data_IF_917530333095
#
_entry.id   IF_917530333095
#
_cell.length_a   1.000
_cell.length_b   1.000
_cell.length_c   1.000
_cell.angle_alpha   90.00
_cell.angle_beta   90.00
_cell.angle_gamma   90.00
#
_symmetry.space_group_name_H-M   'P 1'
#
loop_
_entity.id
_entity.type
_entity.pdbx_description
1 polymer ?
2 non-polymer ?
#
# COMPACT_ATOMS: atom_id res chain seq x y z
N UNK A 11 -10.51 -10.09 4.83
CA UNK A 11 -11.04 -9.92 6.21
C UNK A 11 -10.33 -8.75 6.95
N UNK A 12 -10.91 -8.31 8.07
CA UNK A 12 -10.50 -7.07 8.81
C UNK A 12 -8.98 -6.85 8.90
N UNK A 13 -8.40 -7.10 10.08
CA UNK A 13 -6.94 -7.16 10.20
C UNK A 13 -6.36 -8.43 9.51
N UNK A 14 -6.34 -8.47 8.17
CA UNK A 14 -5.87 -9.67 7.45
C UNK A 14 -4.83 -9.48 6.29
N UNK A 15 -3.95 -8.47 6.47
CA UNK A 15 -2.77 -8.27 5.59
C UNK A 15 -1.47 -8.04 6.37
N UNK A 16 -0.53 -8.95 6.14
CA UNK A 16 0.74 -8.95 6.83
C UNK A 16 1.54 -7.70 6.49
N UNK A 17 2.37 -7.29 7.45
CA UNK A 17 3.31 -6.20 7.23
C UNK A 17 4.30 -6.53 6.12
N UNK A 18 4.85 -7.75 6.14
CA UNK A 18 5.61 -8.32 5.01
C UNK A 18 4.90 -8.05 3.66
N UNK A 19 3.58 -8.23 3.64
CA UNK A 19 2.78 -8.16 2.42
C UNK A 19 2.63 -6.76 1.78
N UNK A 20 2.11 -5.80 2.54
CA UNK A 20 2.11 -4.40 2.14
C UNK A 20 3.51 -3.94 1.84
N UNK A 21 4.45 -4.34 2.70
CA UNK A 21 5.85 -4.09 2.52
C UNK A 21 6.29 -4.45 1.12
N UNK A 22 6.18 -5.74 0.77
CA UNK A 22 6.72 -6.20 -0.51
C UNK A 22 6.07 -5.45 -1.66
N UNK A 23 4.76 -5.26 -1.52
CA UNK A 23 3.91 -4.57 -2.48
C UNK A 23 4.41 -3.18 -2.83
N UNK A 24 4.68 -2.38 -1.80
CA UNK A 24 5.23 -1.04 -1.94
C UNK A 24 6.71 -1.05 -2.37
N UNK A 25 7.59 -1.56 -1.49
CA UNK A 25 9.06 -1.63 -1.71
C UNK A 25 9.39 -2.13 -3.11
N UNK A 26 10.24 -1.37 -3.79
CA UNK A 26 10.35 -1.46 -5.25
C UNK A 26 11.36 -2.48 -5.80
N UNK A 27 12.20 -3.04 -4.94
CA UNK A 27 13.14 -4.09 -5.35
C UNK A 27 12.50 -5.31 -6.04
N UNK A 28 11.18 -5.46 -5.91
CA UNK A 28 10.41 -6.52 -6.58
C UNK A 28 9.82 -6.02 -7.86
N UNK A 29 9.67 -6.92 -8.81
CA UNK A 29 8.96 -6.63 -10.06
C UNK A 29 7.51 -7.12 -10.01
N UNK A 30 6.60 -6.30 -10.53
CA UNK A 30 5.20 -6.68 -10.61
C UNK A 30 4.92 -8.19 -10.72
N UNK A 31 5.37 -8.83 -11.84
CA UNK A 31 5.28 -10.26 -12.00
C UNK A 31 5.18 -11.06 -10.67
N UNK A 32 6.17 -10.87 -9.79
CA UNK A 32 6.32 -11.68 -8.58
C UNK A 32 5.39 -11.27 -7.45
N UNK A 33 5.00 -10.01 -7.47
CA UNK A 33 4.13 -9.47 -6.45
C UNK A 33 2.73 -10.00 -6.73
N UNK A 34 2.30 -9.83 -7.97
CA UNK A 34 0.98 -10.23 -8.43
C UNK A 34 0.70 -11.72 -8.24
N UNK A 35 1.70 -12.56 -8.49
CA UNK A 35 1.62 -13.96 -8.15
C UNK A 35 1.22 -14.16 -6.71
N UNK A 36 1.85 -13.39 -5.83
CA UNK A 36 1.57 -13.49 -4.44
C UNK A 36 0.24 -12.84 -4.09
N UNK A 37 -0.13 -11.79 -4.82
CA UNK A 37 -1.41 -11.13 -4.62
C UNK A 37 -2.59 -12.08 -4.90
N UNK A 38 -2.63 -12.63 -6.11
CA UNK A 38 -3.66 -13.60 -6.47
C UNK A 38 -3.68 -14.76 -5.50
N UNK A 39 -2.51 -15.33 -5.25
CA UNK A 39 -2.47 -16.43 -4.31
C UNK A 39 -2.94 -16.05 -2.90
N UNK A 40 -2.82 -14.77 -2.53
CA UNK A 40 -3.32 -14.29 -1.25
C UNK A 40 -4.84 -14.22 -1.21
N UNK A 41 -5.41 -13.54 -2.21
CA UNK A 41 -6.85 -13.26 -2.42
C UNK A 41 -7.66 -14.56 -2.56
N UNK A 42 -7.17 -15.43 -3.44
CA UNK A 42 -7.81 -16.70 -3.70
C UNK A 42 -7.98 -17.49 -2.40
N UNK A 43 -6.96 -17.48 -1.56
CA UNK A 43 -7.02 -18.24 -0.32
C UNK A 43 -7.82 -17.48 0.71
N UNK A 44 -7.69 -16.16 0.72
CA UNK A 44 -8.43 -15.37 1.67
C UNK A 44 -9.92 -15.52 1.46
N UNK A 45 -10.37 -15.41 0.21
CA UNK A 45 -11.80 -15.45 -0.04
C UNK A 45 -12.30 -16.87 -0.21
N UNK A 46 -11.40 -17.83 0.03
CA UNK A 46 -11.69 -19.26 -0.12
C UNK A 46 -12.09 -19.63 -1.56
N UNK A 47 -11.74 -18.80 -2.54
CA UNK A 47 -12.12 -19.06 -3.96
C UNK A 47 -11.13 -19.95 -4.77
N UNK A 48 -11.61 -20.62 -5.81
CA UNK A 48 -10.75 -21.61 -6.45
C UNK A 48 -9.90 -21.09 -7.60
N UNK A 49 -9.85 -19.77 -7.80
CA UNK A 49 -9.04 -19.17 -8.87
C UNK A 49 -9.21 -17.67 -8.79
N UNK A 50 -8.09 -16.96 -8.95
CA UNK A 50 -8.07 -15.51 -8.97
C UNK A 50 -7.08 -15.09 -10.02
N UNK A 51 -7.47 -14.28 -10.99
CA UNK A 51 -6.55 -13.89 -12.04
C UNK A 51 -6.41 -12.38 -12.14
N UNK A 52 -5.28 -11.91 -12.62
CA UNK A 52 -5.22 -10.51 -12.97
C UNK A 52 -4.90 -10.38 -14.46
N UNK A 53 -5.70 -9.55 -15.11
CA UNK A 53 -5.39 -9.13 -16.47
C UNK A 53 -5.09 -7.68 -16.44
N UNK A 54 -4.07 -7.32 -17.22
CA UNK A 54 -3.55 -5.97 -17.27
C UNK A 54 -3.67 -5.39 -18.66
N UNK A 55 -4.32 -4.23 -18.74
CA UNK A 55 -4.56 -3.52 -19.98
C UNK A 55 -3.28 -3.38 -20.78
N UNK A 56 -3.35 -3.75 -22.07
CA UNK A 56 -2.20 -3.69 -22.93
C UNK A 56 -2.69 -3.59 -24.37
N UNK A 57 -2.51 -2.44 -25.01
CA UNK A 57 -3.19 -2.14 -26.29
C UNK A 57 -4.70 -2.19 -26.10
N UNK A 58 -5.44 -2.43 -27.19
CA UNK A 58 -6.90 -2.60 -27.13
C UNK A 58 -7.35 -3.92 -26.48
N UNK A 59 -6.45 -4.61 -25.80
CA UNK A 59 -6.80 -5.86 -25.13
C UNK A 59 -6.23 -5.88 -23.74
N UNK A 60 -6.34 -7.06 -23.12
CA UNK A 60 -6.07 -7.24 -21.69
C UNK A 60 -5.46 -8.61 -21.55
N UNK A 61 -4.25 -8.66 -21.01
CA UNK A 61 -3.54 -9.94 -20.99
C UNK A 61 -3.26 -10.40 -19.56
N UNK A 62 -3.14 -11.71 -19.36
CA UNK A 62 -3.03 -12.29 -18.02
C UNK A 62 -1.66 -11.96 -17.42
N UNK A 63 -1.62 -11.69 -16.12
CA UNK A 63 -0.46 -11.05 -15.48
C UNK A 63 -0.12 -11.81 -14.22
N UNK A 64 -1.15 -12.39 -13.60
CA UNK A 64 -0.97 -13.37 -12.54
C UNK A 64 -2.15 -14.32 -12.48
N UNK A 65 -1.90 -15.50 -11.92
CA UNK A 65 -2.98 -16.45 -11.58
C UNK A 65 -2.81 -17.08 -10.23
N UNK A 66 -3.93 -17.47 -9.68
CA UNK A 66 -3.95 -18.55 -8.74
C UNK A 66 -5.12 -19.37 -9.19
N UNK A 67 -4.85 -20.54 -9.76
CA UNK A 67 -5.89 -21.34 -10.33
C UNK A 67 -5.40 -21.88 -11.64
N UNK A 68 -4.86 -21.04 -12.50
CA UNK A 68 -4.28 -21.59 -13.77
C UNK A 68 -2.82 -22.00 -13.56
N UNK A 69 -2.23 -22.56 -14.59
CA UNK A 69 -0.84 -22.79 -14.57
C UNK A 69 -0.23 -21.41 -14.75
N UNK A 70 0.94 -21.16 -14.13
CA UNK A 70 1.73 -19.98 -14.41
C UNK A 70 2.17 -19.93 -15.87
N UNK A 71 2.30 -21.12 -16.50
CA UNK A 71 2.53 -21.24 -17.93
C UNK A 71 1.59 -20.34 -18.76
N UNK A 72 0.33 -20.20 -18.34
CA UNK A 72 -0.60 -19.40 -19.09
C UNK A 72 -0.39 -17.91 -18.94
N UNK A 73 0.69 -17.45 -18.28
CA UNK A 73 0.79 -15.99 -17.93
C UNK A 73 0.78 -15.00 -19.11
N UNK A 74 1.60 -15.21 -20.13
CA UNK A 74 1.52 -14.25 -21.24
C UNK A 74 0.40 -14.59 -22.21
N UNK A 75 -0.08 -15.81 -22.08
CA UNK A 75 -0.78 -16.48 -23.12
C UNK A 75 -2.24 -16.06 -23.21
N UNK A 76 -2.86 -15.59 -22.15
CA UNK A 76 -4.28 -15.32 -22.33
C UNK A 76 -4.65 -13.89 -22.62
N UNK A 77 -5.27 -13.64 -23.77
CA UNK A 77 -5.68 -12.27 -24.03
C UNK A 77 -7.12 -12.11 -24.29
N UNK A 78 -7.78 -11.18 -23.61
CA UNK A 78 -9.17 -10.80 -23.88
C UNK A 78 -9.12 -9.47 -24.62
N UNK A 79 -9.66 -9.45 -25.84
CA UNK A 79 -9.94 -8.22 -26.56
C UNK A 79 -10.85 -7.36 -25.69
N UNK A 80 -10.86 -6.05 -25.95
CA UNK A 80 -11.38 -5.11 -24.97
C UNK A 80 -12.85 -5.31 -24.56
N UNK A 81 -13.83 -4.92 -25.36
CA UNK A 81 -15.20 -5.08 -24.89
C UNK A 81 -15.67 -6.52 -24.83
N UNK A 82 -14.78 -7.47 -25.19
CA UNK A 82 -15.18 -8.82 -25.58
C UNK A 82 -15.81 -9.71 -24.54
N UNK A 83 -15.11 -10.04 -23.47
CA UNK A 83 -15.76 -10.88 -22.44
C UNK A 83 -16.92 -10.21 -21.67
N UNK A 84 -17.19 -10.72 -20.47
CA UNK A 84 -17.73 -9.92 -19.40
C UNK A 84 -16.53 -9.43 -18.57
N UNK A 85 -15.37 -10.05 -18.74
CA UNK A 85 -14.12 -9.40 -18.34
C UNK A 85 -13.92 -8.16 -19.20
N UNK A 86 -13.97 -8.35 -20.51
CA UNK A 86 -13.85 -7.27 -21.45
C UNK A 86 -14.78 -6.09 -21.21
N UNK A 87 -16.01 -6.31 -20.75
CA UNK A 87 -16.84 -5.15 -20.38
C UNK A 87 -16.33 -4.46 -19.13
N UNK A 88 -15.88 -5.23 -18.13
CA UNK A 88 -15.36 -4.61 -16.90
C UNK A 88 -14.17 -3.73 -17.18
N UNK A 89 -13.26 -4.27 -18.01
CA UNK A 89 -12.10 -3.55 -18.56
C UNK A 89 -12.48 -2.29 -19.31
N UNK A 90 -13.65 -2.26 -19.95
CA UNK A 90 -14.01 -1.12 -20.77
C UNK A 90 -14.70 -0.07 -19.94
N UNK A 91 -15.63 -0.50 -19.09
CA UNK A 91 -16.53 0.41 -18.40
C UNK A 91 -16.05 0.78 -17.01
N UNK A 92 -15.23 -0.05 -16.42
CA UNK A 92 -14.69 0.24 -15.11
C UNK A 92 -15.64 0.03 -13.94
N UNK A 93 -16.85 -0.42 -14.21
CA UNK A 93 -17.70 -0.95 -13.15
C UNK A 93 -17.46 -2.43 -13.05
N UNK A 94 -17.26 -2.94 -11.85
CA UNK A 94 -17.19 -4.40 -11.69
C UNK A 94 -18.60 -4.99 -11.84
N UNK A 95 -18.65 -6.24 -12.33
CA UNK A 95 -19.82 -7.12 -12.36
C UNK A 95 -19.53 -8.38 -11.52
N UNK A 96 -20.52 -8.85 -10.75
CA UNK A 96 -20.40 -10.18 -10.13
C UNK A 96 -21.64 -10.96 -10.51
N UNK A 97 -21.45 -12.16 -11.06
CA UNK A 97 -22.57 -13.01 -11.40
C UNK A 97 -22.39 -14.51 -11.08
N UNK A 98 -23.54 -15.15 -10.86
CA UNK A 98 -23.66 -16.59 -10.81
C UNK A 98 -24.57 -17.12 -11.91
N UNK A 99 -24.05 -18.09 -12.65
CA UNK A 99 -24.75 -18.72 -13.75
C UNK A 99 -24.96 -20.22 -13.53
N UNK A 100 -26.09 -20.71 -14.01
CA UNK A 100 -26.25 -22.13 -14.25
C UNK A 100 -25.86 -22.38 -15.72
N UNK A 101 -25.06 -23.43 -15.93
CA UNK A 101 -24.46 -23.81 -17.22
C UNK A 101 -24.47 -25.35 -17.48
N UNK A 102 -24.76 -25.76 -18.73
CA UNK A 102 -24.84 -27.20 -19.09
C UNK A 102 -24.51 -27.51 -20.56
N UNK A 103 -23.34 -28.10 -20.82
CA UNK A 103 -23.00 -28.62 -22.17
C UNK A 103 -23.62 -30.01 -22.34
N UNK A 104 -24.33 -30.26 -23.46
CA UNK A 104 -25.00 -31.59 -23.64
C UNK A 104 -24.16 -32.81 -23.16
N UNK A 105 -24.82 -33.87 -22.66
CA UNK A 105 -24.15 -35.08 -22.11
C UNK A 105 -25.10 -36.17 -21.58
N UNK A 106 -25.51 -37.09 -22.45
CA UNK A 106 -26.39 -38.22 -22.06
C UNK A 106 -25.63 -39.28 -21.22
N UNK A 116 -22.95 -27.76 -14.22
CA UNK A 116 -22.06 -26.68 -13.83
C UNK A 116 -22.87 -25.51 -13.24
N UNK A 117 -22.36 -24.92 -12.17
CA UNK A 117 -23.03 -23.80 -11.52
C UNK A 117 -21.96 -22.95 -10.83
N UNK A 118 -21.31 -22.09 -11.63
CA UNK A 118 -20.22 -21.17 -11.21
C UNK A 118 -20.60 -19.76 -10.66
N UNK A 119 -19.61 -19.08 -10.11
CA UNK A 119 -19.77 -17.70 -9.69
C UNK A 119 -18.50 -17.01 -10.13
N UNK A 120 -18.62 -15.79 -10.66
CA UNK A 120 -17.45 -14.94 -10.81
C UNK A 120 -17.59 -13.50 -10.41
N UNK A 121 -16.46 -12.92 -9.99
CA UNK A 121 -16.38 -11.51 -9.62
C UNK A 121 -15.30 -10.91 -10.46
N UNK A 122 -15.66 -9.86 -11.14
CA UNK A 122 -14.77 -9.28 -12.08
C UNK A 122 -14.74 -7.79 -11.84
N UNK A 123 -13.59 -7.34 -11.36
CA UNK A 123 -13.45 -6.04 -10.77
C UNK A 123 -12.33 -5.28 -11.44
N UNK A 124 -12.52 -3.96 -11.71
CA UNK A 124 -11.49 -3.25 -12.47
C UNK A 124 -10.38 -2.76 -11.56
N UNK A 125 -9.24 -2.49 -12.17
CA UNK A 125 -8.11 -1.87 -11.53
C UNK A 125 -7.98 -0.53 -12.27
N UNK A 126 -8.22 0.58 -11.59
CA UNK A 126 -8.23 1.85 -12.30
C UNK A 126 -8.42 3.04 -11.41
N UNK A 127 -8.59 4.20 -12.02
CA UNK A 127 -8.56 5.44 -11.27
C UNK A 127 -9.60 6.43 -11.77
N UNK A 128 -9.46 7.66 -11.29
CA UNK A 128 -9.95 8.88 -11.93
C UNK A 128 -9.92 8.71 -13.45
N UNK A 129 -8.73 8.72 -14.04
CA UNK A 129 -8.58 8.77 -15.50
C UNK A 129 -9.14 7.48 -16.17
N UNK A 130 -8.45 6.34 -16.05
CA UNK A 130 -8.99 5.09 -16.60
C UNK A 130 -8.54 3.76 -15.99
N UNK A 131 -8.96 2.72 -16.68
CA UNK A 131 -8.74 1.34 -16.27
C UNK A 131 -7.40 0.85 -16.77
N UNK A 132 -6.75 0.11 -15.89
CA UNK A 132 -5.40 -0.36 -16.08
C UNK A 132 -5.48 -1.87 -16.18
N UNK A 133 -6.53 -2.46 -15.63
CA UNK A 133 -6.63 -3.89 -15.62
C UNK A 133 -7.90 -4.39 -14.99
N UNK A 134 -7.97 -5.72 -14.85
CA UNK A 134 -9.11 -6.41 -14.23
C UNK A 134 -8.64 -7.57 -13.35
N UNK A 135 -9.15 -7.62 -12.13
CA UNK A 135 -8.94 -8.79 -11.29
C UNK A 135 -10.22 -9.67 -11.25
N UNK A 136 -10.06 -10.97 -11.54
CA UNK A 136 -11.17 -11.89 -11.51
C UNK A 136 -11.09 -12.89 -10.42
N UNK A 137 -12.24 -13.26 -9.91
CA UNK A 137 -12.34 -14.33 -8.95
C UNK A 137 -13.43 -15.19 -9.49
N UNK A 138 -13.13 -16.48 -9.71
CA UNK A 138 -14.13 -17.45 -10.13
C UNK A 138 -14.09 -18.65 -9.22
N UNK A 139 -15.26 -19.01 -8.73
CA UNK A 139 -15.38 -20.25 -8.01
C UNK A 139 -16.37 -21.10 -8.81
N UNK A 140 -16.24 -22.42 -8.68
CA UNK A 140 -17.06 -23.30 -9.49
C UNK A 140 -18.39 -23.57 -8.80
N UNK A 141 -18.48 -23.23 -7.50
CA UNK A 141 -19.71 -23.35 -6.72
C UNK A 141 -20.72 -22.26 -7.08
N UNK A 142 -22.00 -22.53 -6.87
CA UNK A 142 -23.02 -21.46 -6.90
C UNK A 142 -22.92 -20.67 -5.57
N UNK A 143 -22.35 -19.48 -5.62
CA UNK A 143 -22.10 -18.72 -4.41
C UNK A 143 -22.10 -17.21 -4.59
N UNK A 144 -22.82 -16.58 -3.70
CA UNK A 144 -23.03 -15.18 -3.77
C UNK A 144 -21.83 -14.42 -3.22
N UNK A 145 -21.38 -13.41 -3.93
CA UNK A 145 -20.40 -12.51 -3.36
C UNK A 145 -21.08 -11.48 -2.48
N UNK A 146 -20.70 -11.53 -1.21
CA UNK A 146 -21.12 -10.61 -0.16
C UNK A 146 -20.46 -9.21 -0.34
N UNK A 147 -21.09 -8.16 0.17
CA UNK A 147 -20.57 -6.77 0.05
C UNK A 147 -19.13 -6.62 0.39
N UNK A 148 -18.77 -6.88 1.64
CA UNK A 148 -17.41 -6.58 2.08
C UNK A 148 -16.39 -7.51 1.46
N UNK A 149 -16.87 -8.64 0.94
CA UNK A 149 -16.06 -9.51 0.10
C UNK A 149 -15.62 -8.66 -1.08
N UNK A 150 -16.53 -7.83 -1.58
CA UNK A 150 -16.20 -6.92 -2.70
C UNK A 150 -15.32 -5.76 -2.20
N UNK A 151 -15.67 -5.18 -1.06
CA UNK A 151 -14.80 -4.20 -0.39
C UNK A 151 -13.36 -4.72 -0.33
N UNK A 152 -13.17 -5.93 0.15
CA UNK A 152 -11.86 -6.50 0.26
C UNK A 152 -11.08 -6.52 -1.07
N UNK A 153 -11.76 -6.94 -2.14
CA UNK A 153 -11.19 -6.87 -3.46
C UNK A 153 -11.06 -5.40 -3.92
N UNK A 154 -11.91 -4.48 -3.47
CA UNK A 154 -11.77 -3.10 -3.95
C UNK A 154 -10.42 -2.52 -3.49
N UNK A 155 -10.11 -2.76 -2.21
CA UNK A 155 -8.83 -2.39 -1.59
C UNK A 155 -7.64 -3.03 -2.31
N UNK A 156 -7.67 -4.34 -2.46
CA UNK A 156 -6.70 -5.03 -3.31
C UNK A 156 -6.59 -4.47 -4.75
N UNK A 157 -7.69 -3.99 -5.32
CA UNK A 157 -7.59 -3.54 -6.71
C UNK A 157 -6.74 -2.27 -6.70
N UNK A 158 -6.77 -1.60 -5.54
CA UNK A 158 -6.13 -0.31 -5.40
C UNK A 158 -4.69 -0.39 -4.94
N UNK A 159 -4.37 -1.43 -4.18
CA UNK A 159 -3.00 -1.77 -3.90
C UNK A 159 -2.34 -2.25 -5.17
N UNK A 160 -3.10 -2.92 -6.01
CA UNK A 160 -2.48 -3.36 -7.22
C UNK A 160 -2.25 -2.17 -8.10
N UNK A 161 -3.20 -1.22 -8.09
CA UNK A 161 -3.12 -0.03 -8.92
C UNK A 161 -1.90 0.72 -8.48
N UNK A 162 -1.71 0.75 -7.17
CA UNK A 162 -0.59 1.47 -6.65
C UNK A 162 0.80 0.83 -6.94
N UNK A 163 0.88 -0.49 -6.96
CA UNK A 163 2.08 -1.21 -7.41
C UNK A 163 2.47 -0.75 -8.81
N UNK A 164 1.49 -0.75 -9.71
CA UNK A 164 1.77 -0.40 -11.10
C UNK A 164 2.32 1.03 -11.15
N UNK A 165 1.51 1.97 -10.69
CA UNK A 165 1.85 3.36 -10.69
C UNK A 165 3.24 3.64 -10.11
N UNK A 166 3.61 3.02 -8.99
CA UNK A 166 4.95 3.24 -8.42
C UNK A 166 6.03 2.81 -9.38
N UNK A 167 5.83 1.66 -9.98
CA UNK A 167 6.87 1.00 -10.73
C UNK A 167 6.98 1.58 -12.11
N UNK A 168 5.85 1.77 -12.77
CA UNK A 168 5.86 2.13 -14.16
C UNK A 168 6.46 3.51 -14.30
N UNK A 169 5.81 4.47 -13.65
CA UNK A 169 6.17 5.90 -13.75
C UNK A 169 7.43 6.28 -12.96
N UNK A 170 7.43 6.04 -11.64
CA UNK A 170 8.60 6.34 -10.76
C UNK A 170 9.86 5.53 -11.11
N UNK A 171 9.73 4.44 -11.89
CA UNK A 171 10.89 3.71 -12.42
C UNK A 171 11.40 4.29 -13.75
N UNK A 172 10.61 4.15 -14.81
CA UNK A 172 11.03 4.63 -16.14
C UNK A 172 11.13 6.17 -16.30
N UNK A 173 10.65 6.95 -15.31
CA UNK A 173 10.88 8.41 -15.30
C UNK A 173 11.64 8.96 -14.07
N UNK A 174 11.64 8.21 -12.97
CA UNK A 174 12.59 8.45 -11.87
C UNK A 174 13.55 7.26 -11.75
N UNK B 10 8.88 -13.63 10.84
CA UNK B 10 7.47 -13.20 10.88
C UNK B 10 7.32 -11.70 10.64
N UNK B 11 6.11 -11.20 10.85
CA UNK B 11 5.78 -9.76 10.98
C UNK B 11 4.24 -9.66 11.08
N UNK B 12 3.75 -9.72 12.33
CA UNK B 12 2.33 -10.01 12.67
C UNK B 12 1.28 -9.07 11.98
N UNK B 13 0.03 -9.57 11.84
CA UNK B 13 -1.08 -8.85 11.17
C UNK B 13 -1.54 -7.56 11.88
N UNK B 14 -0.69 -6.52 11.78
CA UNK B 14 -0.76 -5.33 12.58
C UNK B 14 -1.18 -4.12 11.72
N UNK B 15 -1.86 -4.40 10.61
CA UNK B 15 -2.40 -3.33 9.76
C UNK B 15 -3.81 -3.61 9.26
N UNK B 16 -4.59 -2.53 9.12
CA UNK B 16 -6.01 -2.61 8.90
C UNK B 16 -6.38 -2.14 7.51
N UNK B 17 -7.41 -2.75 6.96
CA UNK B 17 -7.84 -2.51 5.60
C UNK B 17 -7.98 -1.02 5.26
N UNK B 18 -8.79 -0.27 6.02
CA UNK B 18 -8.96 1.15 5.73
C UNK B 18 -7.75 1.99 6.06
N UNK B 19 -6.91 1.49 6.98
CA UNK B 19 -5.67 2.18 7.29
C UNK B 19 -4.85 2.16 6.02
N UNK B 20 -4.58 0.95 5.56
CA UNK B 20 -4.02 0.67 4.25
C UNK B 20 -4.68 1.50 3.17
N UNK B 21 -6.00 1.39 3.07
CA UNK B 21 -6.78 2.13 2.08
C UNK B 21 -6.50 3.63 2.07
N UNK B 22 -6.78 4.28 3.19
CA UNK B 22 -6.60 5.72 3.30
C UNK B 22 -5.21 6.14 2.86
N UNK B 23 -4.26 5.26 3.15
CA UNK B 23 -2.88 5.42 2.78
C UNK B 23 -2.73 5.71 1.31
N UNK B 24 -3.39 4.87 0.53
CA UNK B 24 -3.36 4.89 -0.92
C UNK B 24 -4.46 5.80 -1.50
N UNK B 25 -5.67 5.70 -0.95
CA UNK B 25 -6.90 6.37 -1.42
C UNK B 25 -6.86 7.62 -2.26
N UNK B 26 -7.94 7.76 -3.04
CA UNK B 26 -8.22 8.92 -3.89
C UNK B 26 -8.17 10.25 -3.16
N UNK B 27 -9.27 10.59 -2.47
CA UNK B 27 -9.46 11.91 -1.86
C UNK B 27 -9.33 11.82 -0.34
N UNK B 28 -8.48 10.92 0.12
CA UNK B 28 -7.94 11.03 1.46
C UNK B 28 -6.71 11.89 1.43
N UNK B 29 -6.54 12.73 2.44
CA UNK B 29 -5.57 13.84 2.33
C UNK B 29 -4.34 13.93 3.25
N UNK B 30 -3.21 14.25 2.64
CA UNK B 30 -1.93 14.05 3.28
C UNK B 30 -1.84 14.43 4.78
N UNK B 31 -1.99 15.72 5.16
CA UNK B 31 -2.08 16.05 6.57
C UNK B 31 -2.88 15.03 7.37
N UNK B 32 -4.14 14.83 7.00
CA UNK B 32 -5.03 13.93 7.74
C UNK B 32 -4.49 12.53 7.79
N UNK B 33 -3.90 12.08 6.68
CA UNK B 33 -3.42 10.71 6.66
C UNK B 33 -2.30 10.58 7.68
N UNK B 34 -1.39 11.56 7.67
CA UNK B 34 -0.22 11.59 8.56
C UNK B 34 -0.60 11.75 10.03
N UNK B 35 -1.66 12.52 10.23
CA UNK B 35 -2.17 12.72 11.54
C UNK B 35 -2.68 11.41 12.14
N UNK B 36 -2.87 10.40 11.32
CA UNK B 36 -3.39 9.12 11.77
C UNK B 36 -2.24 8.14 11.89
N UNK B 37 -1.38 8.16 10.88
CA UNK B 37 -0.17 7.35 10.84
C UNK B 37 0.61 7.46 12.14
N UNK B 38 0.88 8.71 12.57
CA UNK B 38 1.48 8.99 13.89
C UNK B 38 0.78 8.32 15.07
N UNK B 39 -0.49 8.71 15.26
CA UNK B 39 -1.41 8.09 16.22
C UNK B 39 -1.44 6.57 16.18
N UNK B 40 -1.22 5.96 15.02
CA UNK B 40 -1.13 4.51 15.01
C UNK B 40 0.15 4.01 15.64
N UNK B 41 1.27 4.55 15.18
CA UNK B 41 2.60 4.17 15.65
C UNK B 41 2.72 4.36 17.17
N UNK B 42 2.36 5.56 17.62
CA UNK B 42 2.41 5.88 19.04
C UNK B 42 1.68 4.82 19.84
N UNK B 43 0.54 4.43 19.31
CA UNK B 43 -0.39 3.56 20.00
C UNK B 43 0.11 2.12 19.95
N UNK B 44 0.86 1.84 18.89
CA UNK B 44 1.35 0.51 18.57
C UNK B 44 2.55 0.19 19.38
N UNK B 45 3.60 0.94 19.12
CA UNK B 45 4.86 0.83 19.82
C UNK B 45 4.72 1.38 21.23
N UNK B 46 3.48 1.74 21.58
CA UNK B 46 3.18 2.27 22.89
C UNK B 46 4.28 3.26 23.25
N UNK B 47 4.40 4.30 22.43
CA UNK B 47 5.39 5.34 22.60
C UNK B 47 4.69 6.67 22.99
N UNK B 48 5.34 7.56 23.73
CA UNK B 48 4.69 8.86 24.08
C UNK B 48 4.45 9.84 22.93
N UNK B 49 5.34 9.87 21.95
CA UNK B 49 5.25 10.84 20.87
C UNK B 49 5.72 10.30 19.56
N UNK B 50 4.95 10.61 18.51
CA UNK B 50 5.38 10.27 17.17
C UNK B 50 5.20 11.49 16.29
N UNK B 51 6.28 11.98 15.69
CA UNK B 51 6.19 13.18 14.87
C UNK B 51 6.82 12.95 13.52
N UNK B 52 6.16 13.43 12.47
CA UNK B 52 6.73 13.32 11.14
C UNK B 52 7.12 14.72 10.70
N UNK B 53 8.37 14.87 10.29
CA UNK B 53 8.75 16.15 9.71
C UNK B 53 9.11 15.76 8.33
N UNK B 54 8.71 16.57 7.35
CA UNK B 54 9.07 16.39 5.97
C UNK B 54 9.65 17.66 5.38
N UNK B 55 10.19 17.53 4.18
CA UNK B 55 11.25 18.40 3.73
C UNK B 55 10.84 19.63 2.95
N UNK B 56 11.39 20.76 3.37
CA UNK B 56 11.16 22.01 2.64
C UNK B 56 12.45 22.81 2.50
N UNK B 57 13.07 22.72 1.32
CA UNK B 57 14.26 23.54 1.02
C UNK B 57 15.46 23.09 1.83
N UNK B 58 15.95 23.95 2.72
CA UNK B 58 17.15 23.68 3.54
C UNK B 58 16.80 23.26 4.97
N UNK B 59 15.54 22.89 5.17
CA UNK B 59 15.05 22.50 6.48
C UNK B 59 13.93 21.49 6.38
N UNK B 60 13.34 21.15 7.51
CA UNK B 60 12.40 20.04 7.56
C UNK B 60 11.28 20.38 8.54
N UNK B 61 10.03 20.46 8.09
CA UNK B 61 8.99 20.98 8.99
C UNK B 61 8.04 19.91 9.59
N UNK B 62 7.38 20.26 10.69
CA UNK B 62 6.53 19.28 11.34
C UNK B 62 5.26 19.08 10.53
N UNK B 63 4.98 17.83 10.16
CA UNK B 63 3.80 17.54 9.33
C UNK B 63 2.64 16.83 10.02
N UNK B 64 2.96 16.12 11.10
CA UNK B 64 1.94 15.40 11.87
C UNK B 64 2.57 15.10 13.17
N UNK B 65 1.76 15.14 14.22
CA UNK B 65 2.21 14.58 15.48
C UNK B 65 1.19 13.69 16.08
N UNK B 66 1.67 12.74 16.85
CA UNK B 66 0.90 12.31 17.97
C UNK B 66 1.81 12.68 19.12
N UNK B 67 1.23 13.32 20.12
CA UNK B 67 2.00 13.67 21.27
C UNK B 67 2.16 15.15 21.46
N UNK B 68 2.17 15.94 20.40
CA UNK B 68 2.17 17.38 20.60
C UNK B 68 0.82 17.85 20.26
N UNK B 69 0.46 19.00 20.79
CA UNK B 69 -0.67 19.76 20.26
C UNK B 69 -0.54 19.84 18.74
N UNK B 70 -1.52 19.32 17.99
CA UNK B 70 -1.51 19.57 16.52
C UNK B 70 -1.43 21.06 16.05
N UNK B 71 -1.66 22.01 16.95
CA UNK B 71 -1.43 23.43 16.62
C UNK B 71 0.03 23.75 16.26
N UNK B 72 0.97 22.91 16.64
CA UNK B 72 2.38 23.08 16.24
C UNK B 72 2.75 22.56 14.83
N UNK B 73 1.80 22.02 14.06
CA UNK B 73 2.15 21.53 12.71
C UNK B 73 2.84 22.58 11.81
N UNK B 74 2.35 23.80 11.81
CA UNK B 74 3.07 24.78 11.01
C UNK B 74 4.55 24.94 11.40
N UNK B 75 4.84 24.71 12.68
CA UNK B 75 5.72 25.60 13.42
C UNK B 75 7.10 25.11 13.78
N UNK B 76 7.40 23.85 13.53
CA UNK B 76 8.72 23.45 13.93
C UNK B 76 9.56 23.16 12.73
N UNK B 77 10.53 24.04 12.49
CA UNK B 77 11.43 23.83 11.34
C UNK B 77 12.86 23.62 11.81
N UNK B 78 13.46 22.54 11.34
CA UNK B 78 14.80 22.13 11.73
C UNK B 78 15.70 22.21 10.51
N UNK B 79 16.83 22.90 10.62
CA UNK B 79 17.82 22.92 9.53
C UNK B 79 18.42 21.51 9.33
N UNK B 80 18.83 21.19 8.11
CA UNK B 80 19.32 19.84 7.79
C UNK B 80 20.64 19.46 8.49
N UNK B 81 21.53 20.43 8.66
CA UNK B 81 22.69 20.21 9.56
C UNK B 81 22.36 19.86 11.02
N UNK B 82 21.21 20.38 11.52
CA UNK B 82 20.95 20.62 12.97
C UNK B 82 20.69 19.42 13.92
N UNK B 83 19.44 19.00 14.12
CA UNK B 83 19.17 17.99 15.18
C UNK B 83 20.07 16.74 15.28
N UNK B 84 19.71 15.82 16.17
CA UNK B 84 19.87 14.40 15.89
C UNK B 84 18.89 14.20 14.75
N UNK B 85 17.76 14.87 14.80
CA UNK B 85 16.91 14.92 13.63
C UNK B 85 17.55 15.53 12.38
N UNK B 86 18.57 16.35 12.49
CA UNK B 86 19.06 16.94 11.27
C UNK B 86 19.88 15.91 10.50
N UNK B 87 20.65 15.14 11.25
CA UNK B 87 21.59 14.20 10.68
C UNK B 87 20.79 13.19 9.89
N UNK B 88 19.75 12.66 10.54
CA UNK B 88 18.89 11.66 9.95
C UNK B 88 18.33 12.18 8.60
N UNK B 89 17.74 13.38 8.61
CA UNK B 89 17.37 14.17 7.42
C UNK B 89 18.47 14.41 6.39
N UNK B 90 19.70 14.68 6.79
CA UNK B 90 20.72 14.84 5.74
C UNK B 90 21.30 13.52 5.24
N UNK B 91 21.95 12.75 6.10
CA UNK B 91 22.72 11.60 5.60
C UNK B 91 21.86 10.33 5.50
N UNK B 92 20.57 10.47 5.74
CA UNK B 92 19.63 9.40 5.40
C UNK B 92 19.65 8.13 6.23
N UNK B 93 20.80 7.69 6.70
CA UNK B 93 20.79 6.52 7.56
C UNK B 93 20.36 6.92 8.99
N UNK B 94 19.32 6.27 9.52
CA UNK B 94 18.68 6.65 10.82
C UNK B 94 19.57 6.47 12.06
N UNK B 95 19.22 7.19 13.14
CA UNK B 95 19.84 7.01 14.49
C UNK B 95 18.85 6.84 15.64
N UNK B 96 19.21 6.01 16.61
CA UNK B 96 18.41 5.79 17.84
C UNK B 96 19.24 5.93 19.11
N UNK B 97 18.72 6.70 20.06
CA UNK B 97 19.46 6.92 21.29
C UNK B 97 18.66 6.78 22.57
N UNK B 98 19.40 6.61 23.67
CA UNK B 98 18.89 6.73 25.01
C UNK B 98 19.77 7.70 25.72
N UNK B 99 19.14 8.69 26.35
CA UNK B 99 19.84 9.42 27.39
C UNK B 99 19.12 9.28 28.72
N UNK B 100 19.91 9.06 29.77
CA UNK B 100 19.46 9.42 31.11
C UNK B 100 19.99 10.85 31.26
N UNK B 101 19.06 11.82 31.35
CA UNK B 101 19.40 13.25 31.44
C UNK B 101 18.68 14.06 32.56
N UNK B 102 19.25 14.00 33.78
CA UNK B 102 18.81 14.71 35.02
C UNK B 102 19.27 13.96 36.28
N UNK B 116 14.78 12.14 35.98
CA UNK B 116 14.07 12.00 34.70
C UNK B 116 14.99 11.48 33.56
N UNK B 117 14.46 11.36 32.34
CA UNK B 117 15.20 10.91 31.12
C UNK B 117 14.28 10.68 29.86
N UNK B 118 14.78 9.96 28.85
CA UNK B 118 14.15 9.89 27.53
C UNK B 118 14.88 8.91 26.61
N UNK B 119 14.15 8.15 25.79
CA UNK B 119 14.70 7.40 24.64
C UNK B 119 14.06 7.83 23.35
N UNK B 120 14.76 7.70 22.24
CA UNK B 120 14.23 8.15 20.96
C UNK B 120 14.69 7.37 19.77
N UNK B 121 13.84 7.41 18.73
CA UNK B 121 14.18 6.87 17.41
C UNK B 121 13.90 7.86 16.34
N UNK B 122 14.93 8.18 15.59
CA UNK B 122 14.80 9.13 14.51
C UNK B 122 15.12 8.42 13.20
N UNK B 123 14.09 8.13 12.41
CA UNK B 123 14.22 7.24 11.26
C UNK B 123 13.95 8.00 9.95
N UNK B 124 14.72 7.68 8.88
CA UNK B 124 14.54 8.46 7.63
C UNK B 124 13.30 8.05 6.81
N UNK B 125 12.81 8.96 5.97
CA UNK B 125 11.76 8.64 5.01
C UNK B 125 12.35 9.00 3.67
N UNK B 126 12.63 7.98 2.83
CA UNK B 126 13.28 8.18 1.54
C UNK B 126 13.56 6.97 0.64
N UNK B 127 14.35 7.19 -0.42
CA UNK B 127 14.49 6.20 -1.46
C UNK B 127 15.96 5.96 -1.86
N UNK B 128 16.21 5.40 -3.06
CA UNK B 128 17.58 5.23 -3.50
C UNK B 128 18.35 6.58 -3.45
N UNK B 129 17.77 7.66 -3.99
CA UNK B 129 18.54 8.91 -4.13
C UNK B 129 18.26 10.01 -3.10
N UNK B 130 17.08 10.02 -2.51
CA UNK B 130 16.58 11.25 -1.91
C UNK B 130 15.83 11.04 -0.59
N UNK B 131 16.10 11.91 0.39
CA UNK B 131 15.51 11.82 1.74
C UNK B 131 14.30 12.76 1.84
N UNK B 132 13.14 12.24 2.18
CA UNK B 132 11.93 13.07 2.02
C UNK B 132 11.48 13.76 3.30
N UNK B 133 11.91 13.21 4.43
CA UNK B 133 11.54 13.67 5.77
C UNK B 133 12.03 12.69 6.82
N UNK B 134 11.62 12.92 8.06
CA UNK B 134 11.98 12.10 9.22
C UNK B 134 10.75 11.86 10.08
N UNK B 135 10.65 10.61 10.51
CA UNK B 135 9.63 10.13 11.43
C UNK B 135 10.39 9.86 12.74
N UNK B 136 9.80 10.26 13.89
CA UNK B 136 10.47 10.33 15.19
C UNK B 136 9.68 9.80 16.33
N UNK B 137 10.30 9.03 17.19
CA UNK B 137 9.60 8.48 18.37
C UNK B 137 10.38 8.73 19.66
N UNK B 138 9.68 9.13 20.72
CA UNK B 138 10.31 9.35 22.02
C UNK B 138 9.41 8.95 23.13
N UNK B 139 10.01 8.36 24.16
CA UNK B 139 9.24 7.71 25.19
C UNK B 139 9.08 8.50 26.45
N UNK B 140 10.16 9.15 26.90
CA UNK B 140 10.30 9.56 28.32
C UNK B 140 10.29 8.36 29.30
N UNK B 141 10.69 7.20 28.81
CA UNK B 141 11.28 6.18 29.65
C UNK B 141 12.74 6.12 29.20
N UNK B 142 13.41 5.05 29.53
CA UNK B 142 14.71 4.86 28.96
C UNK B 142 14.70 3.46 28.33
N UNK B 143 14.19 3.34 27.09
CA UNK B 143 14.18 2.04 26.35
C UNK B 143 14.77 2.04 24.94
N UNK B 144 15.68 1.10 24.68
CA UNK B 144 16.25 0.99 23.35
C UNK B 144 15.43 0.01 22.49
N UNK B 145 14.92 0.52 21.37
CA UNK B 145 13.93 -0.19 20.53
C UNK B 145 14.46 -1.44 19.84
N UNK B 146 13.61 -2.47 19.79
CA UNK B 146 13.91 -3.80 19.22
C UNK B 146 14.14 -3.78 17.71
N UNK B 147 14.95 -4.71 17.21
CA UNK B 147 15.14 -4.84 15.78
C UNK B 147 13.76 -4.87 15.08
N UNK B 148 12.84 -5.64 15.65
CA UNK B 148 11.49 -5.78 15.11
C UNK B 148 10.68 -4.52 15.18
N UNK B 149 10.86 -3.74 16.24
CA UNK B 149 10.16 -2.47 16.37
C UNK B 149 10.61 -1.44 15.33
N UNK B 150 11.91 -1.46 15.00
CA UNK B 150 12.44 -0.59 13.95
C UNK B 150 11.89 -0.98 12.59
N UNK B 151 12.02 -2.26 12.24
CA UNK B 151 11.45 -2.77 11.03
C UNK B 151 10.09 -2.14 10.81
N UNK B 152 9.16 -2.40 11.71
CA UNK B 152 7.83 -1.85 11.62
C UNK B 152 7.86 -0.42 11.13
N UNK B 153 8.69 0.37 11.79
CA UNK B 153 8.79 1.75 11.45
C UNK B 153 9.39 1.96 10.04
N UNK B 154 10.37 1.15 9.67
CA UNK B 154 10.87 1.20 8.31
C UNK B 154 9.70 1.00 7.37
N UNK B 155 8.89 -0.02 7.66
CA UNK B 155 7.70 -0.22 6.85
C UNK B 155 6.86 1.06 6.90
N UNK B 156 6.48 1.50 8.08
CA UNK B 156 5.69 2.71 8.15
C UNK B 156 6.27 3.85 7.30
N UNK B 157 7.59 3.87 7.15
CA UNK B 157 8.22 4.95 6.41
C UNK B 157 8.12 4.81 4.88
N UNK B 158 8.07 3.58 4.38
CA UNK B 158 7.72 3.40 2.95
C UNK B 158 6.27 3.80 2.69
N UNK B 159 5.41 3.49 3.66
CA UNK B 159 3.99 3.79 3.53
C UNK B 159 3.79 5.27 3.43
N UNK B 160 4.42 6.00 4.35
CA UNK B 160 4.45 7.47 4.30
C UNK B 160 5.08 7.89 2.97
N UNK B 161 6.27 7.37 2.68
CA UNK B 161 6.90 7.72 1.43
C UNK B 161 5.90 7.62 0.28
N UNK B 162 5.17 6.51 0.16
CA UNK B 162 4.36 6.38 -1.05
C UNK B 162 3.06 7.15 -0.99
N UNK B 163 2.52 7.30 0.22
CA UNK B 163 1.42 8.22 0.42
C UNK B 163 1.86 9.53 -0.21
N UNK B 164 3.10 9.92 0.07
CA UNK B 164 3.69 11.13 -0.51
C UNK B 164 3.85 10.95 -2.02
N UNK B 165 4.49 9.85 -2.40
CA UNK B 165 4.90 9.65 -3.75
C UNK B 165 3.69 9.65 -4.75
N UNK B 166 2.53 9.16 -4.29
CA UNK B 166 1.30 9.14 -5.11
C UNK B 166 0.72 10.52 -5.35
N UNK B 167 0.66 11.29 -4.27
CA UNK B 167 0.01 12.59 -4.26
C UNK B 167 0.64 13.63 -5.20
N UNK B 168 1.95 13.47 -5.42
CA UNK B 168 2.72 14.35 -6.32
C UNK B 168 2.93 13.81 -7.75
N UNK B 169 2.64 12.53 -7.98
CA UNK B 169 2.63 11.99 -9.35
C UNK B 169 1.26 12.21 -9.93
N UNK B 170 0.27 12.29 -9.05
CA UNK B 170 -1.07 12.71 -9.45
C UNK B 170 -1.09 14.22 -9.75
N UNK B 171 -0.88 15.03 -8.71
CA UNK B 171 -0.84 16.50 -8.84
C UNK B 171 0.31 16.96 -9.77
N UNK B 172 1.53 17.00 -9.24
CA UNK B 172 2.69 17.58 -9.97
C UNK B 172 3.24 16.80 -11.20
N UNK B 173 2.35 16.09 -11.90
CA UNK B 173 2.62 15.46 -13.22
C UNK B 173 1.33 14.87 -13.79
N UNK B 174 0.55 15.72 -14.46
CA UNK B 174 -0.78 15.32 -14.90
C UNK B 174 -0.99 15.54 -16.41
X LIG C 1 -10.62 -15.21 -15.40
X LIG D 1 10.26 15.16 17.50
#
# INVERSE_FOLDING_TARGET
>A
SNAXQRANREHLEIISLEEISMLVSSDFDLPEVLQHVTAKVATQLKVSVCNIYLREGDEVVLAATHGFDPAFIGKIRIKIGDGITGSVARDGQYISLSRASQDPRYRYFPELQEEKYNSMLSFPIGDKKEVYGVINLNTTSIRSFHEDEIYFVSIIANLILTAIKLRQQVASSRKAAEASA
>B
SNAXQRANREHLEIISLEEISMLVSSDFDLPEVLQHVTAKVATQLKVSVCNIYLREGDEVVLAATHGFDPAFIGKIRIKIGDGITGSVARDGQYISLSRASQDPRYRYFPELQEEKYNSMLSFPIGDKKEVYGVINLNTTSIRSFHEDEIYFVSIIANLILTAIKLRQQVASSRKAAEASA
>C hetero
1 NA NA
>D hetero
1 NA NA
#
